data_IF_297862928668
#
_entry.id   IF_297862928668
#
_cell.length_a   1.000
_cell.length_b   1.000
_cell.length_c   1.000
_cell.angle_alpha   90.00
_cell.angle_beta   90.00
_cell.angle_gamma   90.00
#
_symmetry.space_group_name_H-M   'P 1'
#
loop_
_entity.id
_entity.type
_entity.pdbx_description
1 polymer ?
#
# COMPACT_ATOMS: atom_id res chain seq x y z
N UNK A 1 -33.13 31.41 17.68
CA UNK A 1 -31.95 30.90 17.52
C UNK A 1 -31.29 30.66 16.13
N UNK A 2 -29.71 30.67 16.02
CA UNK A 2 -29.30 30.46 14.97
C UNK A 2 -28.63 29.46 15.22
N UNK A 3 -28.47 28.13 14.36
CA UNK A 3 -27.16 27.09 14.79
C UNK A 3 -26.64 27.00 13.64
N UNK A 4 -25.73 27.29 13.43
CA UNK A 4 -24.75 26.94 12.56
C UNK A 4 -23.46 25.99 12.42
N UNK A 5 -24.29 24.70 11.96
CA UNK A 5 -23.12 23.65 11.53
C UNK A 5 -22.04 24.48 10.93
N UNK A 6 -20.81 23.72 11.09
CA UNK A 6 -19.64 23.65 10.21
C UNK A 6 -19.16 22.48 9.49
N UNK A 7 -19.60 21.92 8.42
CA UNK A 7 -19.40 20.64 8.05
C UNK A 7 -17.74 21.35 6.99
N UNK A 8 -17.00 20.06 7.05
CA UNK A 8 -15.22 20.20 6.38
C UNK A 8 -15.00 19.13 6.08
N UNK A 9 -14.41 18.76 4.69
CA UNK A 9 -14.00 17.95 4.19
C UNK A 9 -12.74 18.17 3.86
N UNK A 10 -11.64 16.72 3.31
CA UNK A 10 -10.50 16.55 3.00
C UNK A 10 -10.34 14.91 2.05
N UNK A 11 -10.16 15.41 0.87
CA UNK A 11 -9.92 14.59 -0.39
C UNK A 11 -8.12 14.15 0.03
N UNK A 12 -8.17 13.15 -0.27
CA UNK A 12 -6.82 12.13 -0.33
C UNK A 12 -6.69 11.23 -1.56
N UNK A 13 -5.82 11.38 -2.52
CA UNK A 13 -5.42 10.70 -3.37
C UNK A 13 -3.98 10.26 -2.97
N UNK A 14 -3.74 8.39 -2.45
CA UNK A 14 -2.71 7.82 -2.03
C UNK A 14 -2.32 6.83 -3.96
N UNK A 15 -0.91 6.33 -3.58
CA UNK A 15 -0.50 5.96 -4.50
C UNK A 15 0.45 5.37 -3.98
N UNK A 16 0.56 3.63 -4.02
CA UNK A 16 1.07 2.81 -3.27
C UNK A 16 1.91 2.24 -4.98
N UNK A 17 3.35 1.94 -4.90
CA UNK A 17 4.41 1.24 -5.79
C UNK A 17 4.00 2.48 -7.15
N UNK A 18 3.87 3.78 -7.50
CA UNK A 18 3.68 4.53 -8.24
C UNK A 18 3.85 3.81 -9.78
N UNK A 19 5.47 3.54 -9.64
CA UNK A 19 6.05 2.97 -10.85
C UNK A 19 5.54 1.75 -10.62
N UNK A 20 5.01 0.68 -10.33
CA UNK A 20 4.96 -0.70 -10.05
C UNK A 20 6.39 -1.60 -10.38
N UNK A 21 7.25 -1.40 -9.85
CA UNK A 21 8.74 -2.20 -9.43
C UNK A 21 8.26 -3.15 -8.28
N UNK A 22 8.57 -4.17 -8.96
CA UNK A 22 8.29 -5.73 -8.08
C UNK A 22 9.48 -5.64 -6.82
N UNK A 23 9.01 -5.95 -5.61
CA UNK A 23 9.88 -5.36 -4.63
C UNK A 23 9.63 -7.05 -3.70
N UNK A 24 10.86 -7.91 -3.79
CA UNK A 24 11.16 -9.10 -2.97
C UNK A 24 11.17 -8.91 -1.27
N UNK A 25 10.22 -9.57 -1.14
CA UNK A 25 10.27 -9.38 0.39
C UNK A 25 10.54 -10.86 1.29
N UNK A 26 10.24 -11.67 0.94
CA UNK A 26 10.42 -12.87 1.86
C UNK A 26 11.64 -14.08 0.95
N UNK A 27 11.38 -15.04 1.46
CA UNK A 27 11.67 -16.44 1.68
C UNK A 27 12.92 -17.17 0.35
N UNK A 28 13.44 -16.43 -0.02
CA UNK A 28 14.53 -16.56 -0.61
C UNK A 28 15.85 -17.47 0.37
N UNK A 29 16.35 -18.93 0.51
CA UNK A 29 17.10 -19.23 0.99
C UNK A 29 18.54 -19.20 0.40
N UNK A 30 19.49 -18.69 1.27
CA UNK A 30 21.25 -18.50 1.04
C UNK A 30 21.83 -20.46 1.32
N UNK A 31 21.22 -21.42 1.67
CA UNK A 31 21.29 -22.80 2.13
C UNK A 31 21.38 -23.22 0.32
N UNK A 32 22.68 -23.77 0.30
CA UNK A 32 22.89 -24.33 -0.63
C UNK A 32 22.15 -26.08 -0.92
N UNK A 33 22.03 -26.68 0.00
CA UNK A 33 20.78 -27.76 -0.01
C UNK A 33 19.32 -27.45 0.16
N UNK A 34 19.18 -25.77 0.10
CA UNK A 34 17.38 -26.01 0.12
C UNK A 34 17.05 -26.02 -1.51
N UNK A 35 15.83 -26.34 -1.69
CA UNK A 35 15.11 -26.09 -2.87
C UNK A 35 14.70 -24.79 -3.17
N UNK A 36 14.82 -24.50 -2.20
CA UNK A 36 14.85 -22.83 -2.79
C UNK A 36 15.60 -21.50 -2.92
N UNK A 37 17.16 -22.56 -2.60
CA UNK A 37 17.80 -21.62 -3.17
C UNK A 37 18.14 -21.11 -4.35
N UNK A 38 18.09 -19.64 -3.89
CA UNK A 38 18.56 -18.43 -5.05
C UNK A 38 16.84 -18.23 -5.84
N UNK A 39 15.69 -18.78 -5.13
CA UNK A 39 14.74 -18.20 -5.29
C UNK A 39 13.92 -17.23 -4.75
N UNK A 40 13.27 -16.37 -5.29
CA UNK A 40 11.96 -15.43 -4.24
C UNK A 40 10.64 -16.04 -4.54
N UNK A 41 10.16 -16.23 -3.33
CA UNK A 41 8.93 -16.79 -3.57
C UNK A 41 7.51 -15.77 -3.08
N UNK A 42 7.70 -15.08 -2.94
CA UNK A 42 7.05 -13.65 -2.25
C UNK A 42 7.58 -12.13 -2.62
N UNK A 43 6.47 -11.61 -2.99
CA UNK A 43 6.53 -9.93 -3.49
C UNK A 43 5.81 -9.27 -2.45
N UNK A 44 5.94 -7.69 -2.35
CA UNK A 44 4.88 -6.57 -1.96
C UNK A 44 4.23 -6.47 -2.41
N UNK A 45 3.14 -5.89 -2.59
CA UNK A 45 1.77 -5.55 -3.00
C UNK A 45 2.12 -4.81 -4.38
N UNK A 46 1.62 -5.00 -5.38
CA UNK A 46 1.63 -4.65 -6.58
C UNK A 46 0.82 -2.62 -6.49
N UNK A 47 0.99 -2.61 -7.40
CA UNK A 47 0.61 -0.85 -7.62
C UNK A 47 -0.95 -1.02 -7.56
N UNK A 48 -1.54 -0.04 -5.65
CA UNK A 48 -2.05 0.51 -5.58
C UNK A 48 -2.44 2.28 -5.82
N UNK A 49 -4.11 2.24 -6.15
CA UNK A 49 -4.44 3.96 -6.30
C UNK A 49 -5.61 3.68 -4.86
N UNK A 50 -5.30 4.56 -3.91
CA UNK A 50 -6.59 4.96 -3.47
C UNK A 50 -7.04 6.50 -3.42
N UNK A 51 -8.48 6.30 -3.29
CA UNK A 51 -9.28 7.67 -3.14
C UNK A 51 -10.01 7.17 -1.87
N UNK A 52 -10.03 8.54 -0.82
CA UNK A 52 -10.59 8.71 0.39
C UNK A 52 -10.96 10.07 0.49
N UNK A 53 -12.02 10.46 1.46
CA UNK A 53 -12.22 11.17 1.71
C UNK A 53 -13.08 11.15 3.43
N UNK A 54 -12.86 12.45 4.15
CA UNK A 54 -12.84 12.55 5.47
C UNK A 54 -13.56 13.89 5.94
N UNK A 55 -15.36 13.56 6.01
CA UNK A 55 -15.81 14.83 6.47
C UNK A 55 -15.93 14.49 7.74
N UNK A 56 -16.05 16.06 8.18
CA UNK A 56 -16.15 16.31 9.74
C UNK A 56 -17.07 17.40 9.52
N UNK A 57 -18.15 17.27 10.63
CA UNK A 57 -19.87 18.13 11.11
C UNK A 57 -19.33 17.97 11.89
#
# INVERSE_FOLDING_TARGET
>A
MKFTERVTGQLRFETFNTFNHTNPICCASTNLISTLYNQVTSTRDPRILQLAMKVNF
#
